data_IF_656193711894
#
_entry.id   IF_656193711894
#
_cell.length_a   1.000
_cell.length_b   1.000
_cell.length_c   1.000
_cell.angle_alpha   90.00
_cell.angle_beta   90.00
_cell.angle_gamma   90.00
#
_symmetry.space_group_name_H-M   'P 1'
#
loop_
_entity.id
_entity.type
_entity.pdbx_description
1 polymer ?
#
# COMPACT_ATOMS: atom_id res chain seq x y z
N UNK A 1 -1.15 4.95 -43.27
CA UNK A 1 -0.83 3.46 -42.17
C UNK A 1 0.43 3.26 -41.36
N UNK A 2 1.69 3.74 -41.91
CA UNK A 2 3.15 3.39 -41.34
C UNK A 2 2.85 4.83 -39.87
N UNK A 3 2.94 6.10 -40.48
CA UNK A 3 2.96 7.11 -39.82
C UNK A 3 2.19 6.95 -38.49
N UNK A 4 1.19 6.23 -38.50
CA UNK A 4 -0.10 6.09 -37.33
C UNK A 4 0.88 4.84 -36.66
N UNK A 5 1.57 3.78 -37.29
CA UNK A 5 1.76 2.58 -36.28
C UNK A 5 3.02 3.40 -35.49
N UNK A 6 3.93 4.22 -36.03
CA UNK A 6 5.01 4.81 -35.12
C UNK A 6 4.86 5.50 -34.30
N UNK A 7 3.79 6.39 -34.53
CA UNK A 7 3.29 7.44 -33.60
C UNK A 7 2.54 6.58 -32.21
N UNK A 8 2.02 5.60 -32.27
CA UNK A 8 1.47 4.70 -31.41
C UNK A 8 2.72 3.79 -30.71
N UNK A 9 3.45 3.29 -31.50
CA UNK A 9 5.25 2.99 -30.55
C UNK A 9 5.66 4.12 -29.90
N UNK A 10 6.09 6.04 -30.08
CA UNK A 10 6.15 6.13 -29.32
C UNK A 10 5.44 6.66 -28.30
N UNK A 11 4.14 6.64 -28.33
CA UNK A 11 3.33 7.21 -27.18
C UNK A 11 3.50 5.74 -26.04
N UNK A 12 3.77 4.49 -26.93
CA UNK A 12 4.25 3.44 -25.70
C UNK A 12 5.54 4.08 -24.81
N UNK A 13 6.08 4.06 -25.46
CA UNK A 13 7.53 4.32 -25.22
C UNK A 13 6.94 5.13 -23.92
N UNK A 14 6.50 6.95 -24.37
CA UNK A 14 6.56 7.93 -23.67
C UNK A 14 5.54 7.53 -22.71
N UNK A 15 4.54 6.63 -22.64
CA UNK A 15 4.32 6.20 -21.57
C UNK A 15 4.68 5.08 -20.43
N UNK A 16 5.21 4.69 -20.78
CA UNK A 16 6.71 3.70 -20.28
C UNK A 16 7.25 4.36 -19.69
N UNK A 17 8.16 5.65 -19.89
CA UNK A 17 9.31 6.44 -19.02
C UNK A 17 8.32 7.38 -18.35
N UNK A 18 7.03 7.64 -18.44
CA UNK A 18 6.34 8.37 -17.47
C UNK A 18 6.05 7.49 -16.28
N UNK A 19 5.78 5.98 -16.53
CA UNK A 19 5.26 4.94 -15.35
C UNK A 19 6.74 4.97 -14.47
N UNK A 20 7.42 4.86 -15.33
CA UNK A 20 9.01 4.60 -14.28
C UNK A 20 9.57 6.11 -13.32
N UNK A 21 8.83 7.23 -14.07
CA UNK A 21 9.32 8.82 -12.85
C UNK A 21 8.14 8.66 -12.35
N UNK A 22 6.43 8.13 -12.27
CA UNK A 22 5.80 8.29 -11.44
C UNK A 22 6.09 6.98 -10.56
N UNK A 23 6.41 5.95 -10.35
CA UNK A 23 7.23 4.80 -9.39
C UNK A 23 8.41 5.66 -8.55
N UNK A 24 9.31 6.14 -9.58
CA UNK A 24 10.63 6.64 -8.73
C UNK A 24 10.03 7.43 -7.60
N UNK A 25 8.94 8.44 -8.07
CA UNK A 25 8.42 9.16 -6.57
C UNK A 25 7.73 8.69 -5.92
N UNK A 26 7.71 7.23 -5.88
CA UNK A 26 6.73 6.73 -4.56
C UNK A 26 7.97 6.90 -3.16
N UNK A 27 7.52 7.34 -2.49
CA UNK A 27 7.57 6.94 -0.86
C UNK A 27 7.69 5.56 -0.44
N UNK A 28 8.63 4.83 0.10
CA UNK A 28 8.24 3.17 0.18
C UNK A 28 8.17 3.02 1.73
N UNK A 29 9.06 3.84 2.88
CA UNK A 29 9.24 3.79 4.34
C UNK A 29 9.74 5.57 4.57
N UNK A 30 10.10 5.80 6.11
CA UNK A 30 10.19 6.59 6.19
C UNK A 30 11.83 7.12 6.00
N UNK A 31 12.26 6.14 5.60
CA UNK A 31 13.98 6.38 5.07
C UNK A 31 14.17 6.13 3.87
N UNK A 32 12.90 5.37 2.99
CA UNK A 32 13.66 4.84 1.33
C UNK A 32 12.78 5.38 0.42
N UNK A 33 12.72 6.06 -0.44
CA UNK A 33 11.86 6.55 -1.79
C UNK A 33 12.25 4.59 -2.79
N UNK A 34 11.34 4.93 -3.60
CA UNK A 34 11.58 3.90 -4.84
C UNK A 34 12.63 4.32 -5.50
N UNK A 35 12.98 5.90 -6.02
CA UNK A 35 14.25 5.84 -6.56
C UNK A 35 15.73 5.13 -5.57
N UNK A 36 15.38 5.16 -3.89
CA UNK A 36 16.28 4.97 -3.25
C UNK A 36 16.61 3.22 -3.61
N UNK A 37 15.52 2.50 -3.32
CA UNK A 37 15.51 0.67 -3.38
C UNK A 37 15.82 0.50 -5.33
N UNK A 38 15.22 0.85 -6.23
CA UNK A 38 15.98 0.95 -7.51
C UNK A 38 17.79 1.51 -7.48
N UNK A 39 18.53 1.42 -6.13
CA UNK A 39 19.86 1.64 -6.68
C UNK A 39 20.17 0.11 -6.84
N UNK A 40 19.54 -1.01 -6.48
CA UNK A 40 19.50 -1.68 -6.20
C UNK A 40 19.41 -2.78 -7.69
N UNK A 41 20.09 -3.28 -8.31
CA UNK A 41 20.27 -3.50 -9.51
C UNK A 41 18.98 -5.09 -10.23
N UNK A 42 18.97 -5.59 -8.74
CA UNK A 42 17.56 -7.10 -9.02
C UNK A 42 16.16 -6.19 -9.01
N UNK A 43 16.03 -5.12 -7.96
CA UNK A 43 15.09 -4.54 -7.55
C UNK A 43 14.36 -3.63 -8.78
N UNK A 44 15.63 -3.09 -9.35
CA UNK A 44 15.36 -1.87 -10.15
C UNK A 44 15.28 -2.92 -11.74
N UNK A 45 16.07 -3.88 -11.98
CA UNK A 45 15.38 -4.77 -13.25
C UNK A 45 13.77 -5.21 -12.89
N UNK A 46 13.67 -6.01 -11.87
CA UNK A 46 12.13 -6.77 -11.82
C UNK A 46 11.21 -5.49 -11.71
N UNK A 47 11.41 -4.25 -11.41
CA UNK A 47 10.43 -2.98 -12.00
C UNK A 47 10.10 -2.40 -12.67
N UNK A 48 11.40 -2.42 -13.81
CA UNK A 48 11.35 -2.26 -15.06
C UNK A 48 10.59 -3.18 -16.10
N UNK A 49 11.03 -4.46 -15.62
CA UNK A 49 10.78 -5.38 -16.33
C UNK A 49 8.87 -5.68 -15.85
N UNK A 50 8.73 -5.44 -14.75
CA UNK A 50 7.06 -5.48 -14.47
C UNK A 50 5.98 -3.89 -15.41
N UNK A 51 6.78 -2.99 -15.16
CA UNK A 51 6.34 -1.66 -15.95
C UNK A 51 6.41 -1.79 -17.66
N UNK A 52 7.16 -2.66 -18.68
CA UNK A 52 7.11 -3.08 -19.69
C UNK A 52 6.05 -4.25 -20.04
N UNK A 53 5.50 -4.51 -19.13
CA UNK A 53 4.12 -5.34 -18.82
C UNK A 53 2.65 -4.53 -18.62
N UNK A 54 2.83 -3.00 -18.89
CA UNK A 54 1.75 -2.74 -18.42
C UNK A 54 1.31 -2.88 -19.58
N UNK A 55 -0.27 -2.55 -18.81
CA UNK A 55 -1.61 -2.67 -20.01
C UNK A 55 -1.98 -1.29 -20.84
N UNK A 56 -2.32 -1.55 -21.87
CA UNK A 56 -2.97 0.00 -22.18
C UNK A 56 -4.85 0.09 -22.00
N UNK A 57 -4.98 0.96 -21.11
CA UNK A 57 -6.20 1.77 -20.58
C UNK A 57 -6.89 2.33 -21.66
N UNK A 58 -8.36 1.58 -22.19
CA UNK A 58 -9.30 2.23 -23.39
C UNK A 58 -8.61 1.94 -24.19
N UNK A 59 -9.21 3.08 -25.59
CA UNK A 59 -8.59 2.87 -26.98
C UNK A 59 -7.65 4.40 -27.12
N UNK A 60 -6.59 3.95 -28.18
CA UNK A 60 -5.92 5.25 -28.17
C UNK A 60 -6.51 6.45 -29.39
N UNK A 61 -6.38 7.83 -28.84
CA UNK A 61 -7.30 9.09 -29.39
C UNK A 61 -6.48 9.45 -30.32
N UNK A 62 -6.50 9.46 -31.50
CA UNK A 62 -5.96 10.11 -32.39
C UNK A 62 -6.29 11.56 -32.36
N UNK A 63 -5.44 12.56 -32.51
CA UNK A 63 -5.45 13.75 -32.42
C UNK A 63 -5.50 14.38 -34.16
N UNK A 64 -5.76 15.45 -34.20
CA UNK A 64 -6.26 16.49 -35.20
C UNK A 64 -4.13 16.56 -36.04
N UNK A 65 -3.87 16.59 -34.95
CA UNK A 65 -1.90 17.50 -35.56
C UNK A 65 -1.68 16.05 -35.43
N UNK A 66 -2.17 14.60 -36.18
CA UNK A 66 -1.43 13.44 -36.38
C UNK A 66 -1.16 12.93 -35.06
N UNK A 67 -0.93 13.40 -33.37
CA UNK A 67 -0.39 12.68 -32.55
C UNK A 67 -1.47 11.84 -32.17
N UNK A 68 -1.15 10.74 -30.97
CA UNK A 68 -1.90 9.79 -30.22
C UNK A 68 -1.73 10.20 -28.60
N UNK A 69 -2.68 9.99 -28.61
CA UNK A 69 -2.69 9.66 -26.69
C UNK A 69 -3.17 8.20 -26.44
N UNK A 70 -2.45 7.69 -25.62
CA UNK A 70 -2.41 6.70 -25.03
C UNK A 70 -2.70 6.60 -23.21
N UNK A 71 -3.43 5.47 -22.41
CA UNK A 71 -3.49 5.38 -21.38
C UNK A 71 -2.74 4.13 -20.98
N UNK A 72 -2.07 4.09 -19.81
CA UNK A 72 -0.90 2.50 -19.64
C UNK A 72 -0.95 2.54 -18.08
N UNK A 73 -1.69 1.34 -17.48
CA UNK A 73 -1.56 1.11 -16.49
C UNK A 73 -0.29 -0.04 -15.53
N UNK A 74 -0.32 0.02 -14.63
CA UNK A 74 0.63 -0.84 -13.57
C UNK A 74 -0.37 -1.45 -12.36
N UNK A 75 -0.82 -2.59 -12.28
CA UNK A 75 -0.90 -3.03 -10.67
C UNK A 75 -0.33 -2.74 -9.70
N UNK A 76 -0.02 -1.48 -8.34
CA UNK A 76 0.12 -1.70 -7.55
C UNK A 76 0.75 -2.90 -6.86
N UNK A 77 -0.13 -3.91 -6.43
CA UNK A 77 0.56 -5.11 -6.15
C UNK A 77 1.78 -5.33 -6.73
N UNK A 78 1.59 -5.72 -8.18
CA UNK A 78 3.06 -6.09 -8.39
C UNK A 78 4.21 -5.46 -7.93
N UNK A 79 4.31 -3.92 -8.19
CA UNK A 79 5.26 -3.64 -7.19
C UNK A 79 5.35 -3.09 -6.26
N UNK A 80 4.09 -3.75 -5.16
CA UNK A 80 4.32 -4.02 -4.06
C UNK A 80 5.42 -5.45 -3.47
N UNK A 81 4.74 -6.71 -4.03
CA UNK A 81 5.43 -7.51 -4.22
C UNK A 81 7.02 -7.48 -4.65
N UNK A 82 7.87 -6.97 -5.36
CA UNK A 82 9.12 -6.81 -5.48
C UNK A 82 9.41 -6.20 -4.29
N UNK A 83 9.03 -4.70 -3.77
CA UNK A 83 9.41 -3.68 -2.71
C UNK A 83 9.46 -4.33 -1.12
N UNK A 84 8.43 -4.83 -1.11
CA UNK A 84 7.96 -5.62 0.08
C UNK A 84 9.05 -6.79 1.13
N UNK A 85 9.55 -6.66 1.96
CA UNK A 85 11.06 -7.69 1.98
C UNK A 85 9.98 -8.78 2.34
N UNK A 86 10.63 -10.17 2.06
CA UNK A 86 9.94 -11.13 1.85
C UNK A 86 9.52 -11.56 4.13
N UNK A 87 9.14 -12.20 4.29
CA UNK A 87 8.64 -12.40 5.74
C UNK A 87 9.79 -13.64 5.89
N UNK A 88 10.43 -13.52 6.56
CA UNK A 88 11.79 -14.52 6.91
C UNK A 88 10.80 -14.70 8.46
N UNK A 89 9.85 -15.74 8.37
CA UNK A 89 9.12 -16.78 9.51
C UNK A 89 10.48 -17.15 10.00
N UNK A 90 10.92 -17.23 11.24
CA UNK A 90 11.82 -18.25 12.25
C UNK A 90 10.84 -19.43 11.83
N UNK A 91 11.49 -20.63 11.59
CA UNK A 91 11.06 -21.56 11.01
C UNK A 91 10.41 -22.76 12.44
N UNK A 92 9.41 -22.49 12.62
CA UNK A 92 8.78 -22.81 13.66
C UNK A 92 8.22 -24.16 12.64
N UNK A 93 8.69 -25.43 12.76
CA UNK A 93 8.06 -27.05 11.92
C UNK A 93 6.71 -26.80 12.58
N UNK A 94 6.05 -26.03 11.87
CA UNK A 94 4.45 -27.17 11.89
C UNK A 94 4.08 -27.46 10.67
N UNK A 95 3.91 -28.58 10.56
CA UNK A 95 3.84 -29.25 9.12
C UNK A 95 2.40 -28.53 7.82
N UNK A 96 2.52 -29.05 7.16
CA UNK A 96 1.05 -28.30 5.82
C UNK A 96 0.03 -29.27 6.37
N UNK A 97 -0.51 -28.79 7.27
CA UNK A 97 -2.63 -29.40 7.08
C UNK A 97 -3.20 -28.67 6.24
N UNK A 98 -2.77 -29.41 4.66
CA UNK A 98 -3.52 -29.19 4.06
C UNK A 98 -5.08 -30.01 3.87
N UNK A 99 -6.10 -28.96 4.44
CA UNK A 99 -7.48 -28.96 3.50
C UNK A 99 -8.18 -27.53 4.86
N UNK A 100 -8.18 -26.96 3.97
CA UNK A 100 -9.14 -25.46 4.02
C UNK A 100 -9.64 -25.33 2.56
N UNK A 101 -10.90 -25.54 1.87
CA UNK A 101 -10.76 -24.49 0.44
C UNK A 101 -10.82 -23.27 1.10
N UNK A 102 -10.52 -22.40 -0.04
CA UNK A 102 -10.73 -20.69 -0.07
C UNK A 102 -11.92 -20.31 0.18
N UNK A 103 -12.42 -20.28 1.35
CA UNK A 103 -13.60 -19.46 1.62
C UNK A 103 -13.15 -18.41 0.98
N UNK A 104 -14.54 -18.01 0.28
CA UNK A 104 -14.83 -16.86 0.01
C UNK A 104 -15.28 -15.46 0.99
N UNK A 105 -14.54 -14.39 1.09
CA UNK A 105 -14.95 -13.37 2.14
C UNK A 105 -16.19 -13.71 2.37
N UNK A 106 -16.83 -13.82 3.49
CA UNK A 106 -17.93 -13.83 3.82
C UNK A 106 -17.93 -12.62 5.04
N UNK A 107 -18.20 -11.46 4.26
CA UNK A 107 -18.42 -10.48 5.48
C UNK A 107 -19.50 -11.05 6.51
N UNK A 108 -19.31 -11.92 7.41
CA UNK A 108 -19.87 -11.56 8.65
C UNK A 108 -19.90 -10.58 9.69
N UNK A 109 -20.51 -9.35 9.31
CA UNK A 109 -20.96 -8.10 10.35
C UNK A 109 -21.43 -9.36 11.53
N UNK A 110 -20.01 -9.29 12.04
CA UNK A 110 -19.96 -9.33 13.54
C UNK A 110 -20.91 -8.07 14.38
N UNK A 111 -21.45 -8.17 14.92
CA UNK A 111 -22.44 -6.70 15.62
C UNK A 111 -21.44 -6.97 17.04
N UNK A 112 -20.43 -5.62 16.86
CA UNK A 112 -19.91 -5.03 18.19
C UNK A 112 -18.14 -5.60 18.30
N UNK A 113 -17.73 -5.94 17.00
CA UNK A 113 -16.45 -6.09 16.90
C UNK A 113 -15.58 -4.82 16.17
N UNK A 114 -14.22 -4.60 16.26
CA UNK A 114 -13.36 -3.60 15.49
C UNK A 114 -13.16 -4.28 14.36
N UNK A 115 -14.01 -3.92 13.32
CA UNK A 115 -13.30 -3.61 11.99
C UNK A 115 -12.13 -3.13 11.25
N UNK A 116 -11.29 -2.32 12.05
CA UNK A 116 -10.19 -1.69 11.42
C UNK A 116 -9.95 -0.72 12.44
N UNK A 117 -8.42 -0.14 12.28
CA UNK A 117 -7.97 0.59 12.61
C UNK A 117 -8.19 2.09 12.07
N UNK A 118 -8.62 3.34 11.88
CA UNK A 118 -8.30 4.59 11.43
C UNK A 118 -7.64 5.52 12.63
N UNK A 119 -6.19 5.70 11.47
CA UNK A 119 -5.09 6.85 12.15
C UNK A 119 -5.45 8.55 12.31
N UNK A 120 -5.70 9.09 12.95
CA UNK A 120 -5.88 10.58 12.24
C UNK A 120 -4.54 10.70 12.56
N UNK A 121 -4.09 11.25 11.37
CA UNK A 121 -2.55 11.79 11.47
C UNK A 121 -3.35 13.49 11.01
N UNK A 122 -3.52 14.06 10.93
CA UNK A 122 -4.57 15.26 10.27
C UNK A 122 -3.64 16.33 11.21
N UNK A 123 -2.81 17.35 10.36
CA UNK A 123 -2.15 18.12 10.91
C UNK A 123 -0.66 18.05 11.41
N UNK A 124 -0.32 16.73 11.44
CA UNK A 124 0.76 16.32 11.47
C UNK A 124 2.00 16.14 10.09
N UNK A 125 1.38 17.09 8.99
CA UNK A 125 2.43 16.99 8.50
C UNK A 125 2.76 15.70 7.57
N UNK A 126 1.70 14.43 7.75
CA UNK A 126 2.39 13.03 7.29
C UNK A 126 2.22 12.77 6.01
N UNK A 127 3.14 12.19 5.12
CA UNK A 127 3.08 11.81 4.13
C UNK A 127 2.73 10.67 3.63
N UNK A 128 2.19 10.13 2.91
CA UNK A 128 1.56 8.86 1.90
C UNK A 128 2.76 7.86 1.91
N UNK A 129 3.41 6.88 2.32
CA UNK A 129 4.13 5.52 1.85
C UNK A 129 3.80 4.42 1.46
N UNK A 130 4.02 3.52 0.99
CA UNK A 130 3.64 2.11 0.68
C UNK A 130 3.96 1.39 2.02
N UNK A 131 4.66 1.13 2.64
CA UNK A 131 4.87 0.53 3.77
C UNK A 131 5.35 1.31 5.09
N UNK A 132 4.12 2.19 5.53
CA UNK A 132 4.23 3.35 6.59
C UNK A 132 4.08 2.30 7.77
N UNK A 133 5.19 2.97 9.28
CA UNK A 133 4.91 2.22 10.47
C UNK A 133 3.89 2.85 11.55
N UNK A 134 3.04 2.32 12.48
CA UNK A 134 2.96 3.23 13.22
C UNK A 134 3.66 2.69 14.61
N UNK A 135 3.58 3.78 15.47
CA UNK A 135 4.90 3.54 16.62
C UNK A 135 4.35 3.92 17.71
N UNK A 136 4.46 3.29 18.98
CA UNK A 136 4.49 3.91 19.99
C UNK A 136 5.54 5.13 20.18
N UNK A 137 4.81 5.80 21.75
CA UNK A 137 6.02 6.79 22.20
C UNK A 137 7.30 6.45 22.50
N UNK A 138 7.74 5.60 22.17
CA UNK A 138 9.31 4.88 22.70
C UNK A 138 9.96 4.81 21.25
N UNK A 139 9.54 4.87 20.53
CA UNK A 139 9.65 4.59 19.05
C UNK A 139 9.49 3.33 18.52
N UNK A 140 8.83 1.99 19.32
CA UNK A 140 8.71 1.02 18.92
C UNK A 140 7.69 0.50 17.78
N UNK A 141 7.73 0.16 17.01
CA UNK A 141 6.80 -0.26 15.63
C UNK A 141 6.02 -1.50 16.33
N UNK A 142 4.75 -0.93 16.62
CA UNK A 142 3.13 -1.72 16.88
C UNK A 142 2.52 -2.16 15.44
N UNK A 143 2.74 -1.15 14.62
CA UNK A 143 2.88 -1.80 12.99
C UNK A 143 3.76 -1.79 12.24
N UNK A 144 3.81 -2.03 11.33
CA UNK A 144 4.98 -2.31 10.10
C UNK A 144 5.56 -3.28 9.43
N UNK A 145 6.58 -3.12 8.77
CA UNK A 145 7.01 -4.91 8.31
C UNK A 145 7.01 -6.09 9.54
N UNK A 146 6.84 -6.97 9.81
CA UNK A 146 7.16 -8.46 10.29
C UNK A 146 5.87 -8.39 11.14
N UNK A 147 4.61 -7.01 10.94
CA UNK A 147 3.66 -7.47 11.96
C UNK A 147 2.39 -7.79 11.06
N UNK A 148 2.86 -7.66 10.03
CA UNK A 148 1.11 -8.00 8.92
C UNK A 148 1.62 -8.91 8.36
N UNK A 149 0.60 -9.86 7.71
CA UNK A 149 0.79 -10.92 6.12
C UNK A 149 0.97 -9.94 5.25
N UNK A 150 2.14 -10.79 4.54
CA UNK A 150 2.74 -10.44 3.47
C UNK A 150 1.11 -10.76 2.16
N UNK A 151 1.25 -11.58 2.25
CA UNK A 151 -0.14 -11.81 1.28
C UNK A 151 -0.95 -10.40 1.23
N UNK A 152 -1.77 -9.95 2.33
CA UNK A 152 -2.46 -9.16 2.90
C UNK A 152 -1.92 -7.29 2.17
N UNK A 153 -0.68 -7.36 2.78
CA UNK A 153 -0.26 -6.64 2.51
C UNK A 153 0.10 -6.52 0.56
N UNK A 154 0.42 -7.11 -0.02
CA UNK A 154 0.56 -7.43 -1.75
C UNK A 154 -0.75 -7.31 -2.40
N UNK A 155 -1.75 -7.73 -1.52
CA UNK A 155 -3.40 -7.57 -2.68
C UNK A 155 -3.66 -6.38 -2.15
N UNK A 156 -3.96 -5.71 -0.87
CA UNK A 156 -4.93 -4.38 -0.39
C UNK A 156 -3.84 -3.53 -0.03
N UNK A 157 -2.55 -3.54 -0.42
CA UNK A 157 -1.62 -2.47 0.74
C UNK A 157 -1.07 -2.34 2.17
N UNK A 158 -0.28 -2.12 2.41
CA UNK A 158 -0.25 -1.94 3.87
C UNK A 158 -1.00 -1.09 4.70
N UNK A 159 -1.02 -0.40 4.15
CA UNK A 159 -2.16 1.21 5.05
C UNK A 159 -3.31 1.71 3.30
N UNK A 160 -4.50 2.38 3.73
CA UNK A 160 -4.92 3.15 3.05
C UNK A 160 -4.63 4.53 3.60
N UNK A 161 -4.91 5.33 2.75
CA UNK A 161 -4.74 7.06 2.81
C UNK A 161 -6.57 7.81 2.66
N UNK A 162 -6.69 8.63 3.76
CA UNK A 162 -8.01 9.24 2.96
C UNK A 162 -7.61 10.60 3.52
N UNK A 163 -8.73 11.52 3.41
CA UNK A 163 -8.39 13.03 3.90
C UNK A 163 -9.61 12.99 4.74
N UNK A 164 -10.62 12.62 4.87
CA UNK A 164 -11.84 12.46 5.54
C UNK A 164 -11.94 11.46 6.76
N UNK A 165 -12.35 11.61 7.54
CA UNK A 165 -13.38 10.81 8.73
C UNK A 165 -14.11 9.59 8.01
N UNK A 166 -15.34 10.44 7.31
CA UNK A 166 -16.17 9.77 6.25
C UNK A 166 -15.91 9.16 5.29
N UNK A 167 -15.01 9.44 4.64
CA UNK A 167 -14.51 8.22 3.31
C UNK A 167 -13.94 7.07 3.84
N UNK A 168 -13.03 7.90 5.20
CA UNK A 168 -12.43 6.60 5.71
C UNK A 168 -12.97 5.30 6.10
N UNK A 169 -14.21 5.37 6.73
CA UNK A 169 -14.92 4.81 7.91
C UNK A 169 -16.24 4.08 6.50
N UNK A 170 -16.11 4.69 5.00
CA UNK A 170 -16.63 3.88 4.15
C UNK A 170 -15.84 2.62 3.10
N UNK A 171 -14.70 3.13 3.89
CA UNK A 171 -13.68 2.07 3.55
C UNK A 171 -13.44 0.78 3.67
N UNK A 172 -14.20 -0.03 2.22
CA UNK A 172 -13.98 -1.33 2.21
C UNK A 172 -12.84 -2.05 3.45
N UNK A 173 -11.77 -1.26 3.92
CA UNK A 173 -10.76 -2.15 4.78
C UNK A 173 -10.89 -2.23 5.80
N UNK A 174 -11.82 -1.48 6.19
CA UNK A 174 -12.37 -0.63 7.70
C UNK A 174 -13.43 -0.46 7.82
N UNK A 175 -14.78 -0.72 7.04
CA UNK A 175 -16.07 -0.49 7.33
C UNK A 175 -16.51 -1.73 8.33
N UNK A 176 -17.30 -0.94 9.06
CA UNK A 176 -18.32 -1.13 9.75
C UNK A 176 -18.30 -0.37 11.20
N UNK A 177 -17.60 -1.13 12.27
CA UNK A 177 -16.69 -0.53 13.47
C UNK A 177 -15.62 0.41 13.35
N UNK A 178 -15.05 0.99 12.83
CA UNK A 178 -13.54 1.13 12.64
C UNK A 178 -13.50 1.63 14.41
N UNK A 179 -12.22 1.53 14.54
CA UNK A 179 -11.41 2.53 15.68
C UNK A 179 -10.72 3.10 15.19
N UNK A 180 -10.77 4.39 16.24
CA UNK A 180 -10.68 5.88 15.70
C UNK A 180 -9.17 5.87 16.32
N UNK A 181 -8.18 6.76 16.11
CA UNK A 181 -6.76 6.72 17.00
C UNK A 181 -5.89 7.83 16.85
N UNK A 182 -5.86 8.57 17.40
CA UNK A 182 -5.23 10.13 17.01
C UNK A 182 -3.74 9.73 17.42
N UNK A 183 -2.79 10.12 15.78
CA UNK A 183 -1.80 10.43 16.12
C UNK A 183 -1.26 11.70 16.84
N UNK A 184 -0.14 11.44 17.19
CA UNK A 184 0.84 12.42 18.18
C UNK A 184 2.08 12.95 17.72
N UNK A 185 2.38 12.32 16.23
CA UNK A 185 3.87 13.28 16.10
C UNK A 185 3.73 12.04 14.93
N UNK A 186 4.80 12.56 13.68
CA UNK A 186 5.32 11.73 12.52
C UNK A 186 6.99 11.50 12.89
N UNK A 187 7.06 10.69 12.72
CA UNK A 187 8.93 10.33 12.60
C UNK A 187 9.31 9.98 11.49
N UNK A 188 10.65 9.90 11.02
CA UNK A 188 11.54 9.22 9.84
C UNK A 188 11.73 11.03 8.47
N UNK A 189 12.84 10.65 7.86
CA UNK A 189 13.02 11.84 6.72
C UNK A 189 12.26 12.34 6.01
N UNK A 190 11.38 11.27 6.02
CA UNK A 190 9.67 11.03 5.27
C UNK A 190 8.91 11.08 5.42
N UNK A 191 8.74 11.21 6.58
CA UNK A 191 7.47 11.59 7.79
C UNK A 191 6.34 11.32 7.60
N UNK A 192 6.17 9.56 7.43
CA UNK A 192 5.46 8.53 7.18
C UNK A 192 5.29 8.02 7.93
N UNK A 193 5.88 7.34 9.19
CA UNK A 193 5.84 6.97 9.93
C UNK A 193 4.95 7.86 10.72
N UNK A 194 4.20 7.46 11.80
CA UNK A 194 3.19 7.65 12.33
C UNK A 194 2.94 7.52 14.21
N UNK A 195 3.37 8.57 15.24
CA UNK A 195 3.61 8.12 16.37
C UNK A 195 1.74 8.13 17.17
N UNK A 196 1.87 7.00 17.68
CA UNK A 196 0.16 7.07 18.79
C UNK A 196 0.96 6.72 20.15
N UNK A 197 -0.34 7.38 20.70
CA UNK A 197 -0.30 6.95 22.57
C UNK A 197 -0.36 5.77 22.96
N UNK A 198 0.66 5.60 24.02
CA UNK A 198 0.70 4.46 24.71
C UNK A 198 -0.24 3.53 25.30
N UNK A 199 -1.43 4.56 25.21
CA UNK A 199 -2.87 4.18 25.25
C UNK A 199 -3.55 3.74 24.71
N UNK A 200 -3.52 4.36 23.42
CA UNK A 200 -3.80 3.72 22.45
C UNK A 200 -3.44 2.52 21.89
N UNK A 201 -1.90 2.13 21.71
CA UNK A 201 -1.08 0.89 21.72
C UNK A 201 -2.34 -0.21 22.11
N UNK A 202 -2.55 0.16 23.45
CA UNK A 202 -2.89 -1.13 24.44
C UNK A 202 -4.61 -1.62 24.00
N UNK A 203 -5.36 -0.42 23.27
CA UNK A 203 -6.28 -0.45 22.32
C UNK A 203 -6.18 -1.67 21.62
N UNK A 204 -5.10 -1.13 20.31
CA UNK A 204 -5.25 -1.64 19.39
C UNK A 204 -4.63 -3.19 19.38
N UNK A 205 -4.02 -2.97 20.42
CA UNK A 205 -3.30 -4.48 20.65
C UNK A 205 -4.57 -6.20 20.85
N UNK A 206 -5.39 -5.27 22.31
CA UNK A 206 -6.96 -6.22 22.58
C UNK A 206 -7.51 -6.32 21.21
N UNK A 207 -7.56 -5.10 20.18
CA UNK A 207 -8.59 -5.39 18.85
C UNK A 207 -7.67 -6.98 18.52
N UNK A 208 -6.40 -6.46 18.16
CA UNK A 208 -5.56 -7.01 16.95
C UNK A 208 -5.71 -8.67 17.25
N UNK A 209 -5.79 -9.29 19.06
CA UNK A 209 -5.60 -9.83 19.28
C UNK A 209 -6.91 -10.70 19.20
N UNK A 210 -8.33 -10.18 19.13
CA UNK A 210 -9.31 -10.65 18.90
C UNK A 210 -9.87 -10.48 17.71
N UNK A 211 -9.81 -9.86 16.57
CA UNK A 211 -9.86 -9.70 15.36
C UNK A 211 -8.82 -9.20 13.84
N UNK A 212 -7.54 -9.90 14.75
CA UNK A 212 -6.62 -9.72 13.68
C UNK A 212 -6.59 -8.53 12.28
N UNK A 213 -6.97 -7.52 12.92
CA UNK A 213 -7.10 -6.20 12.01
C UNK A 213 -5.60 -5.48 11.40
N UNK A 214 -4.40 -5.40 12.42
CA UNK A 214 -3.48 -5.10 12.06
C UNK A 214 -2.76 -6.11 11.15
N UNK A 215 -2.92 -7.96 11.11
CA UNK A 215 -2.35 -8.49 10.48
C UNK A 215 -2.99 -8.28 9.15
N UNK A 216 -4.36 -8.62 8.92
CA UNK A 216 -5.23 -8.67 7.84
C UNK A 216 -5.08 -7.40 6.96
N UNK A 217 -3.43 -5.85 7.53
CA UNK A 217 -4.05 -4.60 6.53
C UNK A 217 -4.94 -4.32 6.85
N UNK A 218 -5.52 -3.90 8.03
CA UNK A 218 -7.04 -3.15 8.23
C UNK A 218 -6.86 -1.96 8.99
N UNK A 219 -5.43 -1.36 8.26
CA UNK A 219 -5.27 -0.02 8.79
C UNK A 219 -5.39 0.98 7.64
N UNK A 220 -6.51 2.43 8.09
CA UNK A 220 -6.02 3.41 6.65
C UNK A 220 -5.67 4.74 7.83
N UNK A 221 -4.82 5.40 7.20
CA UNK A 221 -4.65 7.09 7.73
C UNK A 221 -4.98 7.72 7.53
N UNK A 222 -5.55 8.65 8.30
CA UNK A 222 -5.76 10.18 7.61
C UNK A 222 -4.92 11.04 7.48
N UNK A 223 -4.71 11.71 6.37
CA UNK A 223 -3.64 13.03 6.30
C UNK A 223 -4.49 14.04 5.97
N UNK A 224 -3.83 15.22 5.74
CA UNK A 224 -4.42 16.53 5.02
C UNK A 224 -4.59 16.29 3.57
#
# INVERSE_FOLDING_TARGET
GQARRMALRIAKQDAMRHLIEIVNGVTLTSETTMSGAMVDDVINTKVQGFIRGARPVGQPKYLSDTSVEMEYSVPMSGISDIVLPPVTVPATTQAPNNNQPAAAANNTTQAGGVTGIIIDARGLKARPAMAPRILDQNGNAIYGPGKYSRQYAVKNGVAGYSKTLETAQQDQRVVGNPMVVKGVGTSGTNRTDITISNADVSKIDMANRNYKVLNDCRVLILID
#
